data_IF_616430339221
#
_entry.id   IF_616430339221
#
_cell.length_a   1.000
_cell.length_b   1.000
_cell.length_c   1.000
_cell.angle_alpha   90.00
_cell.angle_beta   90.00
_cell.angle_gamma   90.00
#
_symmetry.space_group_name_H-M   'P 1'
#
loop_
_entity.id
_entity.type
_entity.pdbx_description
1 polymer ?
#
# COMPACT_ATOMS: atom_id res chain seq x y z
N UNK A 1 39.79 -27.59 25.04
CA UNK A 1 39.15 -26.43 24.40
C UNK A 1 38.92 -25.95 23.01
N UNK A 2 37.78 -26.60 22.15
CA UNK A 2 38.07 -27.13 20.50
C UNK A 2 37.37 -26.40 20.26
N UNK A 3 38.12 -25.59 19.22
CA UNK A 3 37.53 -24.22 18.46
C UNK A 3 36.91 -25.08 17.11
N UNK A 4 35.59 -25.46 17.27
CA UNK A 4 35.00 -25.78 16.47
C UNK A 4 34.86 -24.66 14.83
N UNK A 5 35.35 -24.92 13.36
CA UNK A 5 35.65 -24.44 12.26
C UNK A 5 34.40 -23.77 12.34
N UNK A 6 34.05 -22.59 11.38
CA UNK A 6 32.08 -22.23 10.95
C UNK A 6 32.40 -22.72 10.10
N UNK A 7 32.58 -23.70 9.13
CA UNK A 7 31.49 -24.72 8.41
C UNK A 7 30.95 -25.88 8.93
N UNK A 8 31.93 -26.49 10.16
CA UNK A 8 31.47 -27.28 11.14
C UNK A 8 29.89 -27.04 11.96
N UNK A 9 30.30 -25.84 12.59
CA UNK A 9 29.03 -25.20 13.12
C UNK A 9 27.93 -25.12 12.17
N UNK A 10 28.09 -24.66 10.43
CA UNK A 10 26.88 -24.75 9.52
C UNK A 10 26.53 -25.92 9.75
N UNK A 11 27.06 -26.90 9.23
CA UNK A 11 26.99 -28.30 9.22
C UNK A 11 25.89 -28.38 10.49
N UNK A 12 26.50 -28.15 11.49
CA UNK A 12 25.79 -28.42 13.10
C UNK A 12 24.39 -27.71 13.13
N UNK A 13 24.26 -26.79 12.59
CA UNK A 13 23.15 -25.84 12.97
C UNK A 13 21.85 -26.54 11.92
N UNK A 14 22.55 -27.19 10.40
CA UNK A 14 21.98 -27.61 9.49
C UNK A 14 21.00 -29.05 10.21
N UNK A 15 21.84 -29.34 10.25
CA UNK A 15 21.76 -30.84 11.69
C UNK A 15 20.59 -30.53 12.55
N UNK A 16 20.85 -29.69 13.30
CA UNK A 16 20.08 -29.22 14.55
C UNK A 16 18.29 -28.97 13.83
N UNK A 17 18.05 -28.13 12.60
CA UNK A 17 17.29 -27.50 11.80
C UNK A 17 16.13 -28.73 11.06
N UNK A 18 17.11 -30.57 10.97
CA UNK A 18 16.36 -31.59 10.77
C UNK A 18 15.43 -31.86 11.77
N UNK A 19 14.48 -31.65 12.31
CA UNK A 19 13.55 -31.68 13.15
C UNK A 19 13.19 -33.54 12.34
N UNK A 20 13.94 -34.57 13.31
CA UNK A 20 13.92 -35.82 13.16
C UNK A 20 13.12 -36.18 11.89
N UNK A 21 13.00 -36.69 10.47
CA UNK A 21 12.46 -36.84 9.88
C UNK A 21 11.99 -38.26 9.92
N UNK A 22 10.99 -38.75 10.39
CA UNK A 22 11.03 -40.27 11.17
C UNK A 22 11.35 -41.48 9.85
N UNK A 23 12.04 -42.15 9.84
CA UNK A 23 12.45 -43.61 9.08
C UNK A 23 13.15 -43.06 8.07
N UNK A 24 14.43 -44.29 7.97
CA UNK A 24 14.32 -44.60 6.54
C UNK A 24 13.69 -45.18 5.31
N UNK A 25 12.53 -44.41 5.42
CA UNK A 25 11.39 -44.47 4.80
C UNK A 25 11.40 -43.54 3.09
N UNK A 26 10.14 -44.15 2.54
CA UNK A 26 10.32 -43.79 1.03
C UNK A 26 9.82 -42.03 0.99
N UNK A 27 9.46 -41.76 1.46
CA UNK A 27 8.99 -39.97 1.98
C UNK A 27 10.28 -39.12 2.04
N UNK A 28 11.31 -39.94 2.68
CA UNK A 28 12.32 -39.22 4.00
C UNK A 28 13.27 -38.98 2.07
N UNK A 29 13.38 -40.12 1.20
CA UNK A 29 14.58 -40.03 0.12
C UNK A 29 13.43 -39.23 -0.89
N UNK A 30 12.33 -39.28 -1.17
CA UNK A 30 11.83 -38.27 -2.02
C UNK A 30 11.65 -36.99 -1.43
N UNK A 31 11.94 -37.04 -0.63
CA UNK A 31 11.97 -35.38 0.16
C UNK A 31 13.50 -34.55 0.27
N UNK A 32 14.23 -35.78 0.30
CA UNK A 32 15.58 -35.07 -0.16
C UNK A 32 16.17 -35.00 -1.45
N UNK A 33 15.32 -35.66 -2.87
CA UNK A 33 15.37 -35.84 -3.88
C UNK A 33 15.13 -34.22 -4.48
N UNK A 34 13.54 -34.19 -3.70
CA UNK A 34 12.79 -32.81 -3.93
C UNK A 34 14.07 -31.85 -3.61
N UNK A 35 14.58 -31.42 -2.73
CA UNK A 35 15.43 -30.60 -2.23
C UNK A 35 16.67 -30.44 -3.07
N UNK A 36 17.42 -31.88 -3.47
CA UNK A 36 18.19 -31.73 -4.47
C UNK A 36 17.99 -31.00 -5.58
N UNK A 37 17.15 -31.08 -6.28
CA UNK A 37 16.67 -30.54 -7.48
C UNK A 37 16.06 -29.29 -7.36
N UNK A 38 15.50 -28.73 -6.40
CA UNK A 38 15.58 -27.41 -6.08
C UNK A 38 16.62 -26.67 -6.00
N UNK A 39 17.71 -27.33 -5.18
CA UNK A 39 18.92 -26.27 -4.97
C UNK A 39 20.34 -26.45 -6.56
N UNK A 40 19.89 -27.44 -7.29
CA UNK A 40 20.22 -27.28 -8.61
C UNK A 40 19.69 -26.59 -9.49
N UNK A 41 17.91 -25.68 -9.05
CA UNK A 41 17.52 -25.03 -9.99
C UNK A 41 16.77 -26.00 -11.14
N UNK A 42 16.43 -27.37 -10.92
CA UNK A 42 15.81 -28.13 -11.39
C UNK A 42 13.98 -27.91 -10.74
N UNK A 43 13.16 -26.65 -11.29
CA UNK A 43 12.57 -26.39 -10.31
C UNK A 43 11.10 -27.01 -10.86
N UNK A 44 10.86 -27.52 -11.93
CA UNK A 44 9.97 -28.93 -12.16
C UNK A 44 9.99 -30.04 -11.32
N UNK A 45 11.50 -30.84 -11.92
CA UNK A 45 11.14 -31.98 -11.14
C UNK A 45 11.25 -31.60 -9.73
N UNK A 46 11.04 -30.52 -8.85
CA UNK A 46 11.48 -30.06 -7.37
C UNK A 46 9.97 -30.35 -7.18
N UNK A 47 9.06 -29.37 -7.83
CA UNK A 47 7.63 -29.17 -7.99
C UNK A 47 7.36 -30.43 -7.78
N UNK A 48 7.68 -31.34 -8.50
CA UNK A 48 6.77 -33.02 -8.65
C UNK A 48 7.33 -33.84 -7.53
N UNK A 49 8.49 -33.86 -7.14
CA UNK A 49 8.95 -34.17 -5.87
C UNK A 49 8.26 -34.28 -4.56
N UNK A 50 7.92 -32.73 -4.57
CA UNK A 50 7.64 -32.23 -3.54
C UNK A 50 6.10 -32.51 -3.10
N UNK A 51 5.23 -32.75 -4.46
CA UNK A 51 3.79 -33.17 -4.73
C UNK A 51 3.97 -34.69 -4.14
N UNK A 52 4.65 -35.03 -4.98
CA UNK A 52 4.55 -36.82 -3.99
C UNK A 52 4.55 -37.16 -2.88
N UNK A 53 5.62 -36.23 -2.21
CA UNK A 53 5.86 -36.70 -0.76
C UNK A 53 4.80 -35.98 0.17
N UNK A 54 3.61 -35.13 -0.61
CA UNK A 54 2.76 -34.18 0.48
C UNK A 54 1.76 -36.07 -0.11
N UNK A 55 1.67 -36.17 -0.72
CA UNK A 55 0.63 -37.15 -0.95
C UNK A 55 1.04 -38.26 -0.50
N UNK A 56 2.08 -38.77 -0.57
CA UNK A 56 2.25 -40.21 0.40
C UNK A 56 2.21 -39.29 1.81
N UNK A 57 2.66 -38.36 2.42
CA UNK A 57 2.48 -38.20 3.66
C UNK A 57 0.74 -38.29 4.42
N UNK A 58 -0.20 -37.84 3.41
CA UNK A 58 -1.51 -37.59 3.57
C UNK A 58 -2.34 -39.38 3.45
N UNK A 59 -1.51 -39.77 2.50
CA UNK A 59 -2.56 -41.26 2.11
C UNK A 59 -1.70 -42.23 3.52
N UNK A 60 -0.49 -42.05 3.79
CA UNK A 60 -0.13 -42.80 4.73
C UNK A 60 -0.95 -42.85 6.40
N UNK A 61 -1.44 -43.69 7.32
CA UNK A 61 -2.36 -43.90 8.12
C UNK A 61 -1.11 -44.05 9.35
N UNK A 62 0.30 -44.75 9.15
CA UNK A 62 1.28 -44.41 10.23
C UNK A 62 2.22 -43.35 10.61
N UNK A 63 1.63 -42.00 9.64
CA UNK A 63 2.70 -41.00 10.05
C UNK A 63 2.25 -40.34 11.10
N UNK A 64 2.63 -40.25 11.83
CA UNK A 64 1.90 -39.15 13.25
C UNK A 64 2.27 -37.74 12.46
N UNK A 65 0.59 -37.46 12.06
CA UNK A 65 -0.03 -36.03 11.19
C UNK A 65 0.66 -34.57 12.14
N UNK A 66 1.99 -34.64 11.89
CA UNK A 66 2.75 -33.31 12.30
C UNK A 66 2.53 -32.24 11.84
N UNK A 67 1.41 -31.64 11.48
CA UNK A 67 0.86 -30.33 11.23
C UNK A 67 2.04 -29.45 10.85
N UNK A 68 3.36 -29.12 11.60
CA UNK A 68 4.31 -27.99 11.43
C UNK A 68 5.10 -28.85 10.39
N UNK A 69 5.64 -30.39 10.03
CA UNK A 69 6.69 -30.54 8.96
C UNK A 69 5.82 -30.97 7.54
N UNK A 70 4.46 -30.93 7.41
CA UNK A 70 3.63 -31.14 6.22
C UNK A 70 3.87 -29.74 5.41
N UNK A 71 3.47 -28.78 6.64
CA UNK A 71 3.69 -27.00 6.16
C UNK A 71 4.91 -26.52 5.80
N UNK A 72 6.13 -27.11 6.10
CA UNK A 72 7.14 -27.06 6.25
C UNK A 72 7.32 -27.72 5.02
N UNK A 73 7.48 -29.10 4.31
CA UNK A 73 6.73 -29.35 2.89
C UNK A 73 6.14 -28.50 1.81
N UNK A 74 5.25 -28.09 2.51
CA UNK A 74 4.69 -27.12 1.03
C UNK A 74 5.06 -25.89 1.12
N UNK A 75 6.17 -25.39 2.54
CA UNK A 75 6.66 -24.05 2.06
C UNK A 75 7.81 -24.28 0.96
N UNK A 76 8.38 -25.16 0.82
CA UNK A 76 9.46 -25.71 -0.13
C UNK A 76 8.99 -26.39 -1.31
N UNK A 77 7.66 -26.44 -1.65
CA UNK A 77 7.06 -26.51 -2.93
C UNK A 77 6.91 -25.11 -3.16
N UNK A 78 6.13 -24.14 -2.15
CA UNK A 78 6.07 -22.54 -2.39
C UNK A 78 6.94 -22.20 -3.41
N UNK A 79 8.13 -22.49 -2.90
CA UNK A 79 9.52 -21.68 -3.05
C UNK A 79 9.87 -22.23 -4.62
N UNK A 80 9.81 -23.71 -4.75
CA UNK A 80 9.85 -24.01 -6.11
C UNK A 80 8.94 -23.53 -7.12
N UNK A 81 7.59 -23.40 -6.75
CA UNK A 81 6.35 -22.81 -7.25
C UNK A 81 7.12 -21.26 -7.87
N UNK A 82 7.60 -20.71 -6.43
CA UNK A 82 7.91 -18.79 -7.68
C UNK A 82 8.91 -19.17 -8.30
N UNK A 83 10.48 -19.89 -8.00
CA UNK A 83 11.18 -20.37 -9.12
C UNK A 83 11.26 -20.75 -10.52
N UNK A 84 9.73 -20.87 -10.32
CA UNK A 84 9.27 -21.46 -11.60
C UNK A 84 7.98 -20.59 -12.01
N UNK A 85 8.00 -19.61 -11.81
CA UNK A 85 6.74 -18.41 -11.77
C UNK A 85 5.41 -18.79 -11.88
N UNK A 86 5.31 -19.95 -11.39
CA UNK A 86 4.01 -20.76 -11.15
C UNK A 86 3.02 -19.90 -10.17
N UNK A 87 2.70 -18.69 -9.83
CA UNK A 87 2.18 -17.50 -8.39
C UNK A 87 1.17 -18.27 -8.57
N UNK A 88 0.23 -18.18 -9.31
CA UNK A 88 -1.30 -18.64 -8.80
C UNK A 88 -1.03 -19.87 -8.06
N UNK A 89 -0.27 -21.01 -8.18
CA UNK A 89 -0.25 -21.82 -7.62
C UNK A 89 0.82 -22.35 -6.26
N UNK A 90 1.34 -21.36 -6.61
CA UNK A 90 2.21 -20.58 -5.00
C UNK A 90 1.40 -20.17 -4.20
N UNK A 91 0.00 -19.65 -4.20
CA UNK A 91 -0.92 -18.74 -3.50
C UNK A 91 -1.73 -19.77 -3.19
N UNK A 92 -2.32 -20.81 -3.93
CA UNK A 92 -2.90 -21.64 -3.31
C UNK A 92 -2.21 -22.37 -2.46
N UNK A 93 -1.13 -23.23 -2.64
CA UNK A 93 -0.65 -23.88 -1.57
C UNK A 93 -0.19 -23.17 -0.16
N UNK A 94 -0.01 -21.33 -0.27
CA UNK A 94 0.44 -20.74 1.02
C UNK A 94 -1.32 -20.92 1.75
N UNK A 95 -2.15 -20.84 0.90
CA UNK A 95 -2.90 -20.67 1.79
C UNK A 95 -3.48 -22.21 2.45
N UNK A 96 -3.19 -23.22 1.86
CA UNK A 96 -3.59 -24.54 2.88
C UNK A 96 -2.47 -24.16 3.83
N UNK A 97 -1.59 -23.59 3.79
CA UNK A 97 -0.23 -23.75 5.13
C UNK A 97 -1.06 -22.76 6.30
N UNK A 98 -1.43 -21.86 6.09
CA UNK A 98 -2.59 -20.57 6.75
C UNK A 98 -3.59 -21.79 7.35
N UNK A 99 -3.90 -22.45 6.58
CA UNK A 99 -5.38 -23.26 7.15
C UNK A 99 -4.70 -24.89 8.24
N UNK A 100 -3.82 -25.08 7.89
CA UNK A 100 -3.00 -25.85 8.97
C UNK A 100 -2.09 -25.34 9.89
N UNK A 101 -1.95 -26.41 10.91
CA UNK A 101 -0.86 -25.78 12.22
C UNK A 101 0.32 -25.59 11.78
N UNK A 102 0.70 -24.45 11.10
CA UNK A 102 2.39 -24.16 10.44
C UNK A 102 3.24 -24.06 11.41
N UNK A 103 3.46 -23.61 12.80
CA UNK A 103 3.77 -23.05 13.31
C UNK A 103 4.20 -21.42 13.02
N UNK A 104 5.03 -20.65 14.11
CA UNK A 104 5.25 -19.07 13.86
C UNK A 104 5.88 -18.86 12.57
N UNK A 105 7.21 -20.14 12.32
CA UNK A 105 8.08 -19.13 11.23
C UNK A 105 7.89 -20.03 9.85
N UNK A 106 7.34 -21.09 9.39
CA UNK A 106 6.90 -21.33 8.64
C UNK A 106 5.34 -20.32 7.86
N UNK A 107 4.68 -19.96 8.58
CA UNK A 107 3.47 -18.80 8.94
C UNK A 107 4.14 -17.84 8.25
N UNK A 108 5.31 -17.09 8.95
CA UNK A 108 5.76 -16.30 8.48
C UNK A 108 6.45 -15.91 7.51
N UNK A 109 7.39 -16.51 7.00
CA UNK A 109 7.85 -17.16 5.84
C UNK A 109 6.84 -17.15 4.32
N UNK A 110 5.89 -18.29 4.92
CA UNK A 110 4.11 -18.36 3.63
C UNK A 110 4.00 -16.89 3.45
N UNK A 111 3.63 -16.48 4.16
CA UNK A 111 2.85 -14.71 4.23
C UNK A 111 3.80 -13.69 3.63
N UNK A 112 5.07 -13.39 3.87
CA UNK A 112 6.09 -12.87 3.34
C UNK A 112 6.15 -13.11 1.74
N UNK A 113 5.88 -14.18 1.12
CA UNK A 113 6.21 -15.25 -0.33
C UNK A 113 4.91 -14.51 -0.79
N UNK A 114 3.57 -14.93 0.30
CA UNK A 114 2.53 -14.43 -0.64
C UNK A 114 2.49 -12.58 -0.84
N UNK A 115 2.84 -12.00 -0.01
CA UNK A 115 3.11 -10.26 -0.21
C UNK A 115 4.02 -10.20 -1.40
N UNK A 116 4.83 -10.60 -1.57
CA UNK A 116 5.97 -10.65 -2.77
C UNK A 116 5.14 -11.14 -3.64
N UNK A 117 4.57 -11.85 -3.90
CA UNK A 117 3.73 -12.39 -5.19
C UNK A 117 2.94 -11.04 -5.42
N UNK A 118 1.80 -11.07 -4.24
CA UNK A 118 0.90 -9.91 -4.40
C UNK A 118 1.36 -8.67 -4.91
N UNK A 119 2.88 -8.24 -4.33
CA UNK A 119 3.15 -7.02 -4.96
C UNK A 119 3.65 -7.01 -6.35
N UNK A 120 4.52 -8.03 -6.66
CA UNK A 120 4.57 -8.20 -8.04
C UNK A 120 3.97 -8.33 -9.11
N UNK A 121 2.61 -8.78 -8.56
CA UNK A 121 1.27 -8.59 -9.47
C UNK A 121 1.01 -7.06 -9.60
N UNK A 122 1.44 -6.65 -8.49
CA UNK A 122 0.55 -5.29 -8.58
C UNK A 122 1.42 -4.58 -9.16
N UNK A 123 2.46 -4.29 -9.19
CA UNK A 123 3.67 -3.95 -10.21
C UNK A 123 3.86 -4.42 -11.27
N UNK A 124 3.19 -5.09 -11.94
CA UNK A 124 2.96 -5.49 -13.54
C UNK A 124 3.64 -7.02 -13.91
N UNK A 125 4.15 -7.66 -13.16
CA UNK A 125 4.00 -9.35 -13.39
C UNK A 125 2.75 -9.92 -13.96
N UNK A 126 2.73 -10.65 -14.64
CA UNK A 126 1.41 -11.03 -15.81
C UNK A 126 1.29 -12.39 -15.01
N UNK A 127 0.52 -13.45 -15.19
CA UNK A 127 -0.18 -14.58 -15.03
C UNK A 127 -0.43 -15.10 -16.09
N UNK A 128 -0.50 -16.53 -15.89
CA UNK A 128 -0.65 -17.69 -17.16
C UNK A 128 -2.28 -17.74 -16.68
N UNK A 129 -3.40 -17.34 -17.90
CA UNK A 129 -3.96 -17.75 -17.59
C UNK A 129 -4.31 -18.34 -19.21
N UNK A 130 -5.45 -19.57 -19.31
CA UNK A 130 -5.68 -20.51 -20.45
C UNK A 130 -4.36 -20.73 -21.44
N UNK A 131 -2.71 -20.60 -21.45
CA UNK A 131 -2.07 -20.40 -22.12
C UNK A 131 -1.57 -19.21 -22.52
N UNK A 132 -2.54 -17.80 -21.68
CA UNK A 132 -2.10 -16.89 -22.40
C UNK A 132 -1.73 -16.01 -21.17
N UNK A 133 -0.57 -15.14 -21.30
CA UNK A 133 -0.25 -14.28 -20.28
C UNK A 133 -0.98 -12.82 -20.40
N UNK A 134 -1.54 -12.42 -19.09
CA UNK A 134 -2.89 -11.41 -19.00
C UNK A 134 -2.23 -10.95 -17.85
N UNK A 135 -2.46 -9.25 -17.63
CA UNK A 135 -1.96 -8.43 -16.62
C UNK A 135 -2.95 -8.98 -15.40
N UNK A 136 -2.26 -8.92 -14.32
CA UNK A 136 -2.22 -9.64 -12.71
C UNK A 136 -2.19 -8.49 -11.70
N UNK A 137 -2.61 -7.01 -11.92
CA UNK A 137 -2.17 -5.84 -11.15
C UNK A 137 -3.76 -6.33 -10.29
N UNK A 138 -4.80 -6.28 -10.47
CA UNK A 138 -6.26 -6.40 -10.15
C UNK A 138 -6.39 -7.89 -8.52
N UNK A 139 -5.93 -8.91 -9.02
CA UNK A 139 -4.74 -9.96 -8.15
C UNK A 139 -4.04 -9.75 -7.35
N UNK A 140 -3.12 -8.77 -7.94
CA UNK A 140 -1.76 -8.58 -6.77
C UNK A 140 -2.75 -7.45 -5.84
N UNK A 141 -3.43 -6.97 -6.42
CA UNK A 141 -5.03 -5.86 -5.05
C UNK A 141 -5.59 -6.93 -4.21
N UNK A 142 -6.07 -8.03 -5.14
CA UNK A 142 -6.81 -8.91 -3.53
C UNK A 142 -5.66 -9.59 -3.24
N UNK A 143 -4.84 -9.95 -3.50
CA UNK A 143 -4.01 -10.86 -2.43
C UNK A 143 -3.48 -9.56 -1.16
N UNK A 144 -2.85 -8.01 -1.65
CA UNK A 144 -2.41 -7.68 -0.82
C UNK A 144 -3.90 -7.11 0.69
N UNK A 145 -4.95 -7.31 -0.30
CA UNK A 145 -6.44 -6.70 0.90
C UNK A 145 -6.46 -7.83 1.43
N UNK A 146 -6.37 -8.99 0.87
CA UNK A 146 -6.71 -10.43 2.16
C UNK A 146 -5.47 -10.43 2.99
N UNK A 147 -4.05 -10.21 2.86
CA UNK A 147 -2.95 -10.04 3.90
C UNK A 147 -3.51 -9.04 4.78
N UNK A 148 -4.00 -7.75 4.13
CA UNK A 148 -3.81 -6.46 5.09
C UNK A 148 -5.14 -6.67 5.93
N UNK A 149 -6.15 -7.30 5.45
CA UNK A 149 -7.43 -7.73 6.19
C UNK A 149 -7.20 -9.29 7.29
N UNK A 150 -6.50 -10.11 6.79
CA UNK A 150 -6.56 -11.31 7.92
C UNK A 150 -4.96 -10.93 8.94
N UNK A 151 -4.15 -10.30 8.16
CA UNK A 151 -2.77 -10.51 8.84
C UNK A 151 -2.29 -8.74 9.24
N UNK A 152 -2.89 -8.10 10.21
CA UNK A 152 -3.01 -6.70 9.97
C UNK A 152 -1.52 -6.24 10.86
N UNK A 153 -0.93 -7.40 11.69
CA UNK A 153 -0.06 -6.51 12.64
C UNK A 153 1.77 -6.80 11.92
N UNK A 154 1.91 -7.63 11.36
CA UNK A 154 2.66 -7.87 9.96
C UNK A 154 3.64 -6.95 9.94
N UNK A 155 4.88 -7.90 9.67
CA UNK A 155 5.94 -6.16 9.45
C UNK A 155 6.09 -5.73 7.75
N UNK A 156 5.17 -6.25 6.59
CA UNK A 156 4.96 -5.75 5.52
C UNK A 156 3.55 -5.06 5.44
N UNK A 157 2.98 -5.10 6.51
CA UNK A 157 1.32 -4.32 6.58
C UNK A 157 1.27 -3.40 6.08
N UNK A 158 1.78 -2.17 6.85
CA UNK A 158 2.31 -0.97 6.10
C UNK A 158 2.80 -0.93 4.44
N UNK A 159 3.73 -1.66 4.03
CA UNK A 159 3.85 -1.66 3.23
C UNK A 159 2.87 -1.79 1.79
N UNK A 160 2.52 -2.71 2.32
CA UNK A 160 1.36 -3.59 1.38
C UNK A 160 0.15 -2.45 1.05
N UNK A 161 -0.38 -1.74 2.27
CA UNK A 161 -0.93 -0.42 2.41
C UNK A 161 -0.92 0.41 1.43
N UNK A 162 0.61 0.71 1.82
CA UNK A 162 1.10 1.99 1.05
C UNK A 162 1.43 1.59 -0.65
N UNK A 163 1.56 0.18 -1.06
CA UNK A 163 1.62 -0.15 -2.80
C UNK A 163 0.12 -0.02 -3.37
N UNK A 164 -1.13 -0.50 -2.34
CA UNK A 164 -2.24 -0.51 -2.36
C UNK A 164 -2.72 1.11 -2.61
N UNK A 165 -2.59 2.42 -1.99
CA UNK A 165 -2.58 3.08 -1.95
C UNK A 165 -2.51 4.01 -3.28
N UNK A 166 -0.81 3.48 -3.46
CA UNK A 166 -0.35 4.17 -4.76
C UNK A 166 -1.09 3.59 -5.87
N UNK A 167 -1.73 2.38 -5.79
CA UNK A 167 -2.17 1.41 -7.54
C UNK A 167 -3.37 2.31 -7.39
N UNK A 168 -4.22 2.48 -6.34
CA UNK A 168 -5.51 3.04 -6.45
C UNK A 168 -5.10 4.88 -6.76
N UNK A 169 -4.24 5.43 -6.45
CA UNK A 169 -4.04 6.98 -7.08
C UNK A 169 -3.54 6.65 -8.91
N UNK A 170 -2.86 5.68 -9.11
CA UNK A 170 -2.06 5.95 -10.28
C UNK A 170 -3.49 5.51 -11.05
N UNK A 171 -4.73 4.80 -10.55
CA UNK A 171 -5.66 4.08 -11.29
C UNK A 171 -6.78 5.66 -11.50
N UNK A 172 -6.39 6.38 -11.04
CA UNK A 172 -7.77 7.71 -10.81
C UNK A 172 -9.02 7.39 -9.59
N UNK A 173 -8.21 6.68 -8.49
CA UNK A 173 -9.05 6.24 -7.69
C UNK A 173 -8.66 7.17 -6.32
N UNK A 174 -8.90 8.23 -6.34
CA UNK A 174 -7.63 9.14 -5.14
C UNK A 174 -8.87 8.83 -4.25
N UNK A 175 -10.54 8.97 -4.00
CA UNK A 175 -11.14 8.53 -2.84
C UNK A 175 -10.17 7.15 -2.07
N UNK A 176 -10.37 6.09 -2.59
CA UNK A 176 -9.85 5.00 -2.21
C UNK A 176 -8.40 5.15 -1.73
N UNK A 177 -7.39 5.95 -2.22
CA UNK A 177 -6.15 6.15 -2.18
C UNK A 177 -6.02 6.79 -0.64
N UNK A 178 -6.80 8.25 -0.46
CA UNK A 178 -6.32 8.63 0.95
C UNK A 178 -7.03 7.90 1.90
N UNK A 179 -8.34 6.71 1.45
CA UNK A 179 -8.46 6.00 3.10
C UNK A 179 -6.87 4.67 3.01
N UNK A 180 -6.71 4.46 2.11
CA UNK A 180 -5.00 3.74 2.19
C UNK A 180 -4.25 4.74 3.32
N UNK A 181 -3.68 5.93 2.61
CA UNK A 181 -2.42 6.59 2.95
C UNK A 181 -3.20 7.00 4.85
N UNK A 182 -4.13 7.26 4.89
CA UNK A 182 -4.54 8.25 5.76
C UNK A 182 -5.16 6.59 7.33
N UNK A 183 -4.94 5.32 6.61
CA UNK A 183 -5.08 4.08 7.73
C UNK A 183 -3.55 4.25 7.90
N UNK A 184 -2.72 4.28 6.89
CA UNK A 184 -1.10 3.73 7.62
C UNK A 184 -0.54 5.33 8.39
N UNK A 185 -1.27 6.00 8.25
CA UNK A 185 -1.07 7.40 9.37
C UNK A 185 -2.12 7.17 10.30
N UNK A 186 -3.12 6.62 10.75
CA UNK A 186 -3.82 6.05 12.06
C UNK A 186 -3.12 4.96 12.78
N UNK A 187 -2.86 3.90 11.80
CA UNK A 187 -2.84 2.54 12.58
C UNK A 187 -1.19 2.11 12.46
N UNK A 188 -0.40 2.39 11.83
CA UNK A 188 1.05 2.68 11.49
C UNK A 188 1.76 3.62 11.82
N UNK A 189 2.11 4.19 12.64
CA UNK A 189 2.69 5.25 13.35
C UNK A 189 3.98 5.31 13.00
N UNK A 190 4.42 4.38 13.55
CA UNK A 190 5.83 3.74 13.62
C UNK A 190 6.69 3.48 12.05
N UNK A 191 5.79 3.34 10.74
CA UNK A 191 6.01 2.72 9.83
C UNK A 191 7.26 3.97 8.80
N UNK A 192 7.59 3.56 8.20
CA UNK A 192 9.07 4.18 7.55
C UNK A 192 7.97 5.19 6.20
N UNK A 193 6.69 4.68 6.12
CA UNK A 193 6.17 5.03 4.94
C UNK A 193 5.02 6.38 5.23
N UNK A 194 5.33 6.40 6.76
CA UNK A 194 4.70 7.54 7.50
C UNK A 194 4.61 9.02 6.82
N UNK A 195 5.72 9.32 6.66
CA UNK A 195 5.94 10.94 6.16
C UNK A 195 5.17 10.65 4.60
N UNK A 196 5.42 9.87 3.71
CA UNK A 196 5.07 9.64 1.96
C UNK A 196 3.46 9.66 2.14
N UNK A 197 2.72 8.73 2.95
CA UNK A 197 1.71 8.24 3.84
C UNK A 197 0.77 9.87 3.55
N UNK A 198 1.04 10.36 4.63
CA UNK A 198 1.15 11.97 5.24
C UNK A 198 0.41 13.00 3.81
N UNK A 199 1.64 12.68 3.09
CA UNK A 199 1.86 13.77 2.07
C UNK A 199 0.90 13.06 0.94
N UNK A 200 1.14 12.32 0.39
CA UNK A 200 0.06 11.52 -0.68
C UNK A 200 -1.91 11.05 -0.55
N UNK A 201 -1.64 11.23 1.00
CA UNK A 201 -3.11 11.42 1.76
C UNK A 201 -3.86 12.84 1.29
N UNK A 202 -2.74 13.62 1.39
CA UNK A 202 -3.03 15.37 0.96
C UNK A 202 -3.01 15.62 -0.85
N UNK A 203 -2.25 14.34 -1.50
CA UNK A 203 -2.30 14.45 -3.11
C UNK A 203 -3.78 13.69 -3.48
N UNK A 204 -3.96 13.04 -2.74
CA UNK A 204 -5.52 12.04 -3.02
C UNK A 204 -6.59 13.16 -2.70
N UNK A 205 -6.63 13.59 -1.77
CA UNK A 205 -7.66 14.84 -1.46
C UNK A 205 -7.74 16.00 -2.76
N UNK A 206 -6.77 16.24 -2.70
CA UNK A 206 -6.61 17.33 -4.53
C UNK A 206 -7.29 16.79 -5.13
N UNK A 207 -6.51 15.21 -5.34
CA UNK A 207 -7.25 14.93 -7.28
C UNK A 207 -8.32 14.82 -6.84
N UNK A 208 -9.36 14.68 -5.63
CA UNK A 208 -10.76 14.34 -5.89
C UNK A 208 -11.22 15.68 -6.38
N UNK A 209 -10.89 16.48 -6.84
CA UNK A 209 -11.42 17.69 -7.28
C UNK A 209 -11.75 17.68 -8.21
N UNK A 210 -13.35 18.13 -8.24
CA UNK A 210 -14.08 17.89 -9.50
C UNK A 210 -14.49 19.01 -10.18
N UNK A 211 -14.14 19.70 -11.28
CA UNK A 211 -14.58 21.12 -11.83
C UNK A 211 -14.76 22.44 -10.78
N UNK A 212 -15.58 23.28 -11.29
CA UNK A 212 -15.48 24.63 -10.70
C UNK A 212 -15.84 24.93 -9.45
N UNK A 213 -17.21 23.61 -9.26
CA UNK A 213 -17.74 24.32 -7.49
C UNK A 213 -17.24 23.28 -6.93
N UNK A 214 -16.09 23.35 -6.32
CA UNK A 214 -14.98 22.88 -5.27
C UNK A 214 -15.98 22.53 -3.90
N UNK A 215 -15.82 21.26 -3.45
CA UNK A 215 -16.14 20.78 -1.98
C UNK A 215 -15.10 21.31 -1.02
N UNK A 216 -15.53 22.50 -0.79
CA UNK A 216 -14.69 22.97 0.49
C UNK A 216 -14.18 21.86 1.75
N UNK A 217 -14.80 20.76 1.63
CA UNK A 217 -14.03 19.82 2.60
C UNK A 217 -13.50 19.07 1.87
N UNK A 218 -13.09 18.88 0.87
CA UNK A 218 -12.35 18.45 0.33
C UNK A 218 -10.76 19.40 0.59
N UNK A 219 -11.11 20.38 0.14
CA UNK A 219 -10.21 21.55 0.45
C UNK A 219 -9.60 21.86 2.10
N UNK A 220 -10.20 21.63 2.35
CA UNK A 220 -10.12 21.45 4.17
C UNK A 220 -9.27 19.99 4.73
N UNK A 221 -9.42 19.02 4.18
CA UNK A 221 -9.12 17.75 4.19
C UNK A 221 -7.42 17.63 3.69
N UNK A 222 -7.48 18.50 2.97
CA UNK A 222 -5.82 18.69 1.99
C UNK A 222 -5.10 19.30 2.67
N UNK A 223 -5.65 20.70 2.75
CA UNK A 223 -4.87 21.49 3.63
C UNK A 223 -4.31 21.21 5.11
N UNK A 224 -4.96 20.62 5.53
CA UNK A 224 -4.42 19.42 7.03
C UNK A 224 -3.59 18.61 7.26
N UNK A 225 -3.73 17.95 5.70
CA UNK A 225 -2.63 16.83 5.36
C UNK A 225 -1.52 17.75 5.35
N UNK A 226 -1.03 18.37 4.66
CA UNK A 226 0.18 19.14 3.88
C UNK A 226 0.41 20.17 5.73
N UNK A 227 -0.40 20.68 6.39
CA UNK A 227 0.04 21.58 6.87
C UNK A 227 0.59 20.76 7.97
N UNK A 228 0.33 19.40 8.55
CA UNK A 228 0.42 18.24 9.13
C UNK A 228 1.72 17.74 9.07
N UNK A 229 2.11 17.61 7.61
CA UNK A 229 3.61 17.23 6.95
C UNK A 229 4.62 18.04 7.26
N UNK A 230 4.20 19.24 6.77
CA UNK A 230 5.08 20.29 7.44
C UNK A 230 5.62 20.70 8.61
N UNK A 231 4.73 20.69 9.29
CA UNK A 231 4.78 20.82 10.79
C UNK A 231 5.73 19.04 11.73
N UNK A 232 5.49 18.29 11.25
CA UNK A 232 6.41 16.98 11.57
C UNK A 232 7.84 16.72 10.40
N UNK A 233 7.75 17.29 9.56
CA UNK A 233 8.89 16.48 8.66
C UNK A 233 9.22 18.40 8.05
N UNK A 234 9.54 19.48 8.38
CA UNK A 234 9.95 20.99 7.97
C UNK A 234 11.22 20.77 6.76
N UNK A 235 12.22 19.69 7.07
CA UNK A 235 13.41 19.67 6.64
C UNK A 235 13.39 18.65 5.46
N UNK A 236 12.41 17.83 5.50
CA UNK A 236 12.31 16.76 4.31
C UNK A 236 12.12 17.24 2.97
N UNK A 237 12.59 16.70 1.96
CA UNK A 237 12.62 17.27 0.58
C UNK A 237 11.21 16.95 -0.37
N UNK A 238 10.29 16.76 0.23
CA UNK A 238 8.98 17.10 0.15
C UNK A 238 8.33 18.17 0.67
N UNK A 239 8.85 18.92 1.39
CA UNK A 239 8.81 20.09 2.20
C UNK A 239 8.10 21.11 0.90
N UNK A 240 8.80 21.26 0.13
CA UNK A 240 8.25 22.53 -1.11
C UNK A 240 7.11 21.91 -1.96
N UNK A 241 7.09 21.01 -2.04
CA UNK A 241 5.86 20.79 -3.00
C UNK A 241 4.78 20.73 -1.76
N UNK A 242 4.75 20.25 -0.82
CA UNK A 242 3.67 20.34 0.54
C UNK A 242 3.24 22.05 0.97
N UNK A 243 4.16 23.01 0.20
CA UNK A 243 3.89 24.49 0.49
C UNK A 243 3.51 24.66 -0.89
N UNK A 244 4.22 24.54 -2.10
CA UNK A 244 2.97 24.94 -3.24
C UNK A 244 1.61 24.45 -3.30
N UNK A 245 1.39 22.97 -2.46
CA UNK A 245 -0.17 22.06 -2.68
C UNK A 245 -0.72 23.43 -1.59
N UNK A 246 -0.57 23.76 -0.47
CA UNK A 246 -1.27 24.69 0.49
C UNK A 246 -1.25 26.13 -0.62
N UNK A 247 -0.30 26.34 -1.03
CA UNK A 247 -0.61 28.05 -1.97
C UNK A 247 -1.71 27.54 -2.85
N UNK A 248 -1.33 26.38 -3.87
CA UNK A 248 -3.15 26.17 -5.07
C UNK A 248 -4.16 25.87 -4.15
N UNK A 249 -4.24 25.64 -2.52
CA UNK A 249 -5.72 25.51 -1.69
C UNK A 249 -5.98 26.79 -1.56
N UNK A 250 -4.98 28.06 -1.47
CA UNK A 250 -5.43 29.10 -1.03
C UNK A 250 -6.02 29.51 -1.72
N UNK A 251 -5.24 29.62 -3.25
CA UNK A 251 -5.66 30.23 -4.97
C UNK A 251 -7.15 29.75 -4.79
N UNK A 252 -7.92 28.37 -4.53
CA UNK A 252 -8.86 27.76 -5.02
C UNK A 252 -10.08 28.01 -4.16
N UNK A 253 -9.57 28.75 -2.61
CA UNK A 253 -10.49 29.47 -1.87
C UNK A 253 -10.68 30.50 -2.13
N UNK A 254 -9.77 31.39 -2.72
CA UNK A 254 -9.63 32.42 -2.76
C UNK A 254 -10.77 32.89 -3.93
N UNK A 255 -10.57 32.17 -5.27
CA UNK A 255 -11.94 31.94 -6.36
C UNK A 255 -13.02 32.02 -6.30
N UNK A 256 -13.21 31.03 -5.39
CA UNK A 256 -14.49 30.68 -4.60
C UNK A 256 -15.06 31.59 -3.96
N UNK A 257 -14.44 32.79 -2.93
CA UNK A 257 -14.76 33.47 -2.65
C UNK A 257 -15.21 34.72 -3.51
N UNK A 258 -14.65 34.96 -4.55
CA UNK A 258 -14.56 35.96 -5.69
C UNK A 258 -15.83 35.65 -6.24
N UNK A 259 -15.83 34.24 -6.64
CA UNK A 259 -17.43 33.89 -7.41
C UNK A 259 -18.59 34.31 -6.37
N UNK A 260 -18.61 33.99 -5.21
CA UNK A 260 -19.48 34.28 -4.02
C UNK A 260 -19.70 35.77 -4.19
N UNK A 261 -18.66 36.82 -4.65
CA UNK A 261 -18.94 37.95 -4.24
C UNK A 261 -19.64 38.64 -5.44
N UNK A 262 -19.24 38.06 -6.58
CA UNK A 262 -19.51 38.67 -7.55
C UNK A 262 -21.20 38.41 -7.95
N UNK A 263 -21.56 36.64 -7.34
CA UNK A 263 -23.06 36.77 -7.17
C UNK A 263 -23.42 37.93 -6.53
N UNK A 264 -23.42 38.05 -5.00
CA UNK A 264 -24.03 39.41 -4.14
C UNK A 264 -23.45 40.46 -5.02
N UNK A 265 -22.75 40.75 -5.81
CA UNK A 265 -23.03 41.95 -6.94
C UNK A 265 -23.97 42.12 -7.68
N UNK A 266 -24.29 41.20 -8.39
CA UNK A 266 -25.27 40.54 -9.49
C UNK A 266 -26.61 40.91 -8.71
N UNK A 267 -26.76 40.48 -7.41
CA UNK A 267 -28.24 40.19 -6.54
C UNK A 267 -27.89 41.83 -5.83
N UNK A 268 -27.11 42.77 -5.99
CA UNK A 268 -27.13 44.55 -5.39
C UNK A 268 -26.85 44.34 -4.55
N UNK A 269 -26.46 43.52 -3.48
CA UNK A 269 -26.03 43.14 -2.31
C UNK A 269 -24.30 43.14 -1.49
N UNK A 270 -24.26 44.77 -2.16
CA UNK A 270 -22.81 45.31 -1.98
C UNK A 270 -21.90 45.26 -1.06
N UNK A 271 -22.55 45.17 0.37
CA UNK A 271 -21.88 45.19 1.30
C UNK A 271 -21.90 43.35 1.89
N UNK A 272 -22.35 42.35 1.49
CA UNK A 272 -22.18 41.16 1.24
C UNK A 272 -21.09 40.84 0.94
N UNK A 273 -21.08 41.38 -0.38
CA UNK A 273 -20.07 41.18 -1.31
C UNK A 273 -18.57 41.43 -1.10
N UNK A 274 -18.75 42.88 -0.54
CA UNK A 274 -18.06 43.39 0.35
C UNK A 274 -16.73 42.71 1.08
N UNK A 275 -17.40 42.24 2.24
CA UNK A 275 -16.68 41.08 3.51
C UNK A 275 -16.42 39.45 2.37
N UNK A 276 -16.54 39.07 1.55
CA UNK A 276 -15.97 38.33 0.34
C UNK A 276 -14.71 38.88 -0.13
N UNK A 277 -14.46 39.77 -0.59
CA UNK A 277 -13.66 40.65 -0.90
C UNK A 277 -12.23 41.07 -0.01
N UNK A 278 -12.88 41.68 0.86
CA UNK A 278 -11.51 41.85 1.70
C UNK A 278 -11.21 40.89 2.57
N UNK A 279 -11.79 39.58 2.97
CA UNK A 279 -11.68 38.52 2.97
C UNK A 279 -10.28 37.90 1.97
N UNK A 280 -10.21 37.86 1.12
CA UNK A 280 -9.84 37.67 -0.23
C UNK A 280 -8.49 38.73 -0.33
N UNK A 281 -8.80 39.73 0.22
CA UNK A 281 -7.19 40.77 0.16
C UNK A 281 -6.42 40.33 1.63
N UNK A 282 -6.93 40.36 2.66
CA UNK A 282 -6.35 39.80 3.65
C UNK A 282 -5.78 38.28 3.54
N UNK A 283 -6.20 37.36 2.72
CA UNK A 283 -5.55 36.13 3.02
C UNK A 283 -4.64 35.52 1.82
N UNK A 284 -4.91 36.64 0.52
CA UNK A 284 -4.43 36.22 -1.11
C UNK A 284 -3.69 37.45 -1.20
N UNK A 285 -3.28 38.31 0.09
CA UNK A 285 -2.55 39.49 -0.60
C UNK A 285 -1.00 39.38 -1.58
N UNK A 286 -1.11 39.99 -2.36
CA UNK A 286 -0.12 40.02 -4.02
C UNK A 286 -0.15 38.70 -4.41
N UNK A 287 -1.24 38.30 -4.35
CA UNK A 287 -1.50 37.11 -6.05
C UNK A 287 -2.46 37.79 -6.65
N UNK A 288 -2.66 36.92 -8.02
CA UNK A 288 -3.86 37.31 -8.93
C UNK A 288 -5.09 38.09 -8.18
N UNK A 289 -5.60 36.92 -7.64
CA UNK A 289 -6.83 36.69 -6.83
C UNK A 289 -6.89 37.56 -5.71
N UNK A 290 -6.30 38.30 -5.10
CA UNK A 290 -5.83 39.39 -4.13
C UNK A 290 -6.25 40.84 -5.04
N UNK A 291 -5.35 41.04 -6.52
CA UNK A 291 -5.58 41.86 -6.78
C UNK A 291 -6.78 42.23 -7.42
N UNK A 292 -7.20 41.28 -8.14
CA UNK A 292 -8.94 41.11 -8.60
C UNK A 292 -9.74 41.57 -7.52
N UNK A 293 -9.29 41.42 -6.35
CA UNK A 293 -10.64 41.48 -5.19
C UNK A 293 -10.51 43.00 -4.99
N UNK A 294 -9.24 43.61 -5.15
CA UNK A 294 -8.95 44.89 -4.92
C UNK A 294 -9.65 46.27 -5.78
N UNK A 295 -9.44 45.28 -7.30
CA UNK A 295 -10.17 46.22 -8.24
C UNK A 295 -11.75 46.16 -8.22
N UNK A 296 -12.44 44.94 -8.13
CA UNK A 296 -13.23 45.30 -7.60
C UNK A 296 -14.00 45.67 -6.34
N UNK A 297 -13.30 45.73 -5.67
CA UNK A 297 -13.52 46.78 -4.12
C UNK A 297 -13.63 48.11 -4.65
N UNK A 298 -13.05 48.43 -5.29
CA UNK A 298 -12.64 50.26 -6.11
C UNK A 298 -14.09 50.04 -6.99
N UNK A 299 -14.28 49.41 -7.78
CA UNK A 299 -15.25 49.37 -8.62
C UNK A 299 -16.79 49.55 -8.08
N UNK A 300 -17.34 48.64 -6.87
CA UNK A 300 -18.50 48.82 -6.10
C UNK A 300 -18.17 50.28 -4.75
N UNK A 301 -17.26 50.61 -4.86
CA UNK A 301 -17.11 52.21 -4.01
C UNK A 301 -18.31 52.54 -3.63
N UNK A 302 -18.59 53.18 -4.93
CA UNK A 302 -19.66 54.31 -4.91
C UNK A 302 -21.08 53.79 -4.83
N UNK A 303 -21.52 52.64 -4.72
CA UNK A 303 -22.31 51.44 -4.98
C UNK A 303 -22.57 51.40 -3.06
N UNK A 304 -21.30 50.96 -2.33
CA UNK A 304 -21.66 51.26 -1.48
C UNK A 304 -21.71 52.38 -0.24
N UNK A 305 -21.21 53.59 -0.44
CA UNK A 305 -20.95 54.85 -0.35
C UNK A 305 -23.11 55.44 -0.28
N UNK A 306 -23.60 54.79 -1.23
CA UNK A 306 -24.95 54.95 -1.17
C UNK A 306 -25.81 53.93 -0.81
N UNK A 307 -25.58 52.74 -0.23
CA UNK A 307 -26.24 51.80 0.57
C UNK A 307 -26.09 52.49 2.01
N UNK A 308 -25.28 53.08 2.12
CA UNK A 308 -24.62 52.93 3.87
C UNK A 308 -25.36 54.76 4.36
N UNK A 309 -26.41 55.19 3.11
CA UNK A 309 -27.41 56.40 3.20
C UNK A 309 -28.69 55.66 3.52
#
# INVERSE_FOLDING_TARGET
MTIFNGAQLIVMLLALQSAEIPGDGEFSRILSEARVASETGNSEKAISLFQDAIDLYLFEEDVPRRGPLISRVRLDLVKALVASRQYDEALRVTEEISESDPGPQTLEESLQIRYNIGFSYLTGATRRLFGLEVNAESRGLEVLNNLIKDYPFMNFTADAIFHCGNWYLKNNQPEEAERYFTRIVREYPESDWIAAAQLLAGDSAMAQLKGVDYDLGILISAERYYRRYLRLYPGQGEAARARESLEKIEGFKARRRLQIADFYIRIEKYESARIYLEKVLIESSGTPEGNEAQQVLEQIRSKLEMSNR
#
